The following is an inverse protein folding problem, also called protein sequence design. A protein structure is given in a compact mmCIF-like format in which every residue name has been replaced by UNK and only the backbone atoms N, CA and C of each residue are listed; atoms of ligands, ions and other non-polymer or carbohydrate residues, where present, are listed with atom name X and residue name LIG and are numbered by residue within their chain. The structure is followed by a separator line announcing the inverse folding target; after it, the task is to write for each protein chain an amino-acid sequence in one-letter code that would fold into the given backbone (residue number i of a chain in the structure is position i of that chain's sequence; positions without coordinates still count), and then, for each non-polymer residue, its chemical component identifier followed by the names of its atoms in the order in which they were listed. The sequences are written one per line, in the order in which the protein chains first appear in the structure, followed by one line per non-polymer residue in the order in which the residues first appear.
data_IF_061316601996
#
_entry.id   IF_061316601996
#
_cell.length_a   1.000
_cell.length_b   1.000
_cell.length_c   1.000
_cell.angle_alpha   90.00
_cell.angle_beta   90.00
_cell.angle_gamma   90.00
#
_symmetry.space_group_name_H-M   'P 1'
#
loop_
_entity.id
_entity.type
_entity.pdbx_description
1 polymer ?
#
# COMPACT_ATOMS: atom_id res chain seq x y z
N UNK A 1 -32.73 -1.86 -1.02
CA UNK A 1 -31.93 -2.63 -1.97
C UNK A 1 -30.64 -3.02 -1.73
N UNK A 2 -30.51 -4.17 -0.82
CA UNK A 2 -29.04 -4.42 -0.67
C UNK A 2 -29.35 -6.35 0.05
N UNK A 3 -28.95 -6.91 -1.36
CA UNK A 3 -29.21 -8.24 -1.68
C UNK A 3 -28.19 -9.48 -0.34
N UNK A 4 -28.30 -9.64 0.18
CA UNK A 4 -27.28 -10.89 1.16
C UNK A 4 -27.21 -12.00 -0.08
N UNK A 5 -25.36 -11.10 0.29
CA UNK A 5 -24.03 -11.44 -0.20
C UNK A 5 -24.57 -13.57 0.02
N UNK A 6 -24.94 -13.85 -1.36
CA UNK A 6 -25.43 -15.80 -1.40
C UNK A 6 -23.86 -16.82 -0.52
N UNK A 7 -24.63 -17.54 0.29
CA UNK A 7 -23.97 -18.08 0.69
C UNK A 7 -22.91 -18.84 0.57
N UNK A 8 -21.73 -18.91 0.30
CA UNK A 8 -20.63 -20.00 -0.42
C UNK A 8 -20.07 -19.83 -1.24
N UNK A 9 -19.82 -18.23 -1.64
CA UNK A 9 -18.56 -17.71 -2.84
C UNK A 9 -17.28 -17.82 -2.07
N UNK A 10 -16.66 -19.07 -3.08
CA UNK A 10 -15.19 -18.83 -2.79
C UNK A 10 -14.70 -18.13 -3.46
N UNK A 11 -13.68 -17.20 -3.04
CA UNK A 11 -12.90 -16.52 -4.00
C UNK A 11 -11.14 -16.35 -3.75
N UNK A 12 -10.17 -15.79 -4.52
CA UNK A 12 -9.16 -15.72 -3.84
C UNK A 12 -8.86 -15.01 -2.96
N UNK A 13 -7.70 -15.06 -1.82
CA UNK A 13 -7.68 -14.31 -0.55
C UNK A 13 -7.31 -12.70 -1.26
N UNK A 14 -6.04 -12.57 -2.07
CA UNK A 14 -5.86 -11.16 -2.72
C UNK A 14 -7.18 -10.30 -3.79
N UNK A 15 -8.15 -10.92 -4.30
CA UNK A 15 -9.21 -10.46 -4.14
C UNK A 15 -9.82 -9.94 -3.54
N UNK A 16 -10.49 -10.85 -2.84
CA UNK A 16 -11.65 -10.50 -1.78
C UNK A 16 -11.08 -9.75 -0.89
N UNK A 17 -9.42 -9.40 -0.33
CA UNK A 17 -9.16 -8.26 0.05
C UNK A 17 -8.96 -6.48 -0.50
N UNK A 18 -9.36 -6.61 -1.95
CA UNK A 18 -9.67 -5.72 -2.37
C UNK A 18 -10.78 -5.32 -3.12
N UNK A 19 -11.69 -6.47 -2.59
CA UNK A 19 -13.65 -6.15 -2.99
C UNK A 19 -14.05 -5.82 -1.84
N UNK A 20 -13.66 -5.88 -0.75
CA UNK A 20 -13.71 -5.70 1.13
C UNK A 20 -12.97 -3.87 1.06
N UNK A 21 -12.13 -3.31 0.04
CA UNK A 21 -11.25 -2.07 0.48
C UNK A 21 -10.52 -2.06 1.23
N UNK A 22 -9.95 -3.58 1.87
CA UNK A 22 -8.92 -3.32 2.57
C UNK A 22 -7.73 -3.17 2.09
N UNK A 23 -7.33 -2.97 1.14
CA UNK A 23 -6.26 -2.90 0.38
C UNK A 23 -6.63 -2.41 -1.06
N UNK A 24 -5.97 -1.36 -1.91
CA UNK A 24 -6.46 -0.45 -2.87
C UNK A 24 -6.01 -1.32 -4.51
N UNK A 25 -5.45 -2.56 -4.22
CA UNK A 25 -4.92 -2.84 -5.26
C UNK A 25 -4.52 -4.40 -5.10
N UNK A 26 -4.52 -5.27 -6.26
CA UNK A 26 -3.96 -6.92 -6.15
C UNK A 26 -2.54 -7.09 -5.32
N UNK A 27 -1.97 -5.93 -5.96
CA UNK A 27 -0.38 -5.74 -5.64
C UNK A 27 -0.22 -5.66 -4.11
N UNK A 28 -0.95 -4.70 -3.58
CA UNK A 28 -0.69 -4.57 -2.45
C UNK A 28 -1.39 -5.50 -1.23
N UNK A 29 -2.58 -6.07 -1.53
CA UNK A 29 -2.82 -7.04 -1.24
C UNK A 29 -2.37 -8.44 -0.99
N UNK A 30 -1.43 -8.40 -2.20
CA UNK A 30 -0.86 -9.74 -2.05
C UNK A 30 0.87 -9.35 -1.03
N UNK A 31 1.29 -8.05 -1.53
CA UNK A 31 2.10 -7.89 -0.72
C UNK A 31 2.27 -8.48 1.17
N UNK A 32 1.11 -7.80 1.31
CA UNK A 32 0.74 -7.54 3.13
C UNK A 32 0.63 -9.34 3.47
N UNK A 33 0.17 -10.00 2.19
CA UNK A 33 0.01 -11.43 2.50
C UNK A 33 1.19 -12.25 3.16
N UNK A 34 2.06 -12.13 1.77
CA UNK A 34 3.23 -12.40 1.99
C UNK A 34 4.40 -12.44 2.93
N UNK A 35 3.90 -10.56 3.45
CA UNK A 35 4.65 -10.20 4.95
C UNK A 35 4.04 -10.72 5.70
N UNK A 36 2.63 -11.90 5.89
CA UNK A 36 2.28 -12.32 6.81
C UNK A 36 1.52 -11.09 7.83
N UNK A 37 1.20 -10.13 7.31
CA UNK A 37 0.23 -9.05 7.74
C UNK A 37 -1.11 -9.06 7.98
N UNK A 38 -1.49 -10.18 7.46
CA UNK A 38 -3.18 -10.43 7.40
C UNK A 38 -3.44 -11.92 7.76
N UNK A 39 -4.06 -11.68 8.64
CA UNK A 39 -4.96 -13.28 9.07
C UNK A 39 -6.21 -13.87 8.82
N UNK A 40 -6.48 -14.62 8.45
CA UNK A 40 -7.56 -15.34 8.15
C UNK A 40 -8.85 -16.56 9.06
N UNK A 41 -9.27 -16.23 10.16
CA UNK A 41 -9.98 -16.96 10.53
C UNK A 41 -8.99 -17.26 11.93
N UNK A 42 -8.70 -16.49 12.24
CA UNK A 42 -7.01 -16.23 13.23
C UNK A 42 -5.72 -16.38 12.75
N UNK A 43 -5.90 -17.27 11.46
CA UNK A 43 -4.60 -17.87 10.73
C UNK A 43 -3.72 -16.84 10.00
N UNK A 44 -2.54 -16.89 10.43
CA UNK A 44 -1.44 -15.80 9.33
C UNK A 44 -1.87 -16.41 8.15
N UNK A 45 -1.99 -16.03 7.18
CA UNK A 45 -2.61 -16.24 5.79
C UNK A 45 -0.88 -15.90 5.11
N UNK A 46 -0.33 -16.83 4.36
CA UNK A 46 0.91 -17.08 3.84
C UNK A 46 1.00 -17.39 1.91
N UNK A 47 -0.46 -17.52 1.49
CA UNK A 47 -0.49 -17.62 0.16
C UNK A 47 -1.64 -16.58 -0.38
N UNK A 48 -0.83 -15.53 -1.47
CA UNK A 48 -1.94 -14.54 -1.77
C UNK A 48 -3.26 -15.51 -2.50
N UNK A 49 -2.85 -16.07 -3.15
CA UNK A 49 -3.77 -17.09 -4.45
C UNK A 49 -4.88 -17.86 -3.39
N UNK A 50 -4.47 -18.36 -2.82
CA UNK A 50 -5.54 -19.43 -1.69
C UNK A 50 -6.69 -19.00 -1.85
N UNK A 51 -7.89 -19.77 -2.12
CA UNK A 51 -9.16 -19.41 -1.77
C UNK A 51 -9.92 -19.75 -0.29
N UNK A 52 -10.57 -18.74 -0.26
CA UNK A 52 -11.02 -18.68 0.98
C UNK A 52 -12.78 -17.98 0.93
N UNK A 53 -13.64 -18.10 2.13
CA UNK A 53 -14.84 -17.87 1.86
C UNK A 53 -15.17 -16.80 2.00
N UNK A 54 -16.12 -15.86 1.31
CA UNK A 54 -15.96 -14.47 1.11
C UNK A 54 -16.28 -14.15 2.16
N UNK A 55 -17.18 -14.72 3.37
CA UNK A 55 -17.37 -14.33 4.89
C UNK A 55 -16.47 -14.26 5.88
N UNK A 56 -15.18 -15.20 5.96
CA UNK A 56 -14.43 -15.48 6.41
C UNK A 56 -13.74 -14.07 7.24
N UNK A 57 -13.42 -14.18 8.21
CA UNK A 57 -13.15 -13.32 9.19
C UNK A 57 -11.85 -13.09 8.63
N UNK A 58 -11.36 -11.44 8.46
CA UNK A 58 -10.50 -10.82 7.91
C UNK A 58 -9.63 -10.01 8.85
N UNK A 59 -8.66 -9.90 9.51
CA UNK A 59 -7.70 -8.94 10.19
C UNK A 59 -6.34 -8.50 9.45
N UNK A 60 -5.94 -7.13 9.27
CA UNK A 60 -4.92 -6.75 8.53
C UNK A 60 -4.14 -6.19 10.04
N UNK A 61 -2.83 -6.46 9.99
CA UNK A 61 -1.88 -5.61 10.86
C UNK A 61 -0.80 -4.64 9.78
N UNK A 62 -0.97 -4.13 9.16
CA UNK A 62 -0.09 -3.84 7.87
C UNK A 62 0.46 -2.16 8.12
N UNK A 63 1.43 -1.88 8.70
CA UNK A 63 1.84 -0.13 8.99
C UNK A 63 1.99 0.17 7.93
N UNK A 64 2.43 -0.41 6.78
CA UNK A 64 2.41 0.61 5.71
C UNK A 64 0.69 0.76 5.16
N UNK A 65 -0.39 0.24 5.72
CA UNK A 65 -1.61 0.55 4.86
C UNK A 65 -2.43 1.83 4.65
N UNK A 66 -1.55 2.67 5.61
CA UNK A 66 -2.54 4.27 4.71
C UNK A 66 -1.46 4.95 4.24
N UNK A 67 -0.66 3.99 3.42
CA UNK A 67 0.43 4.84 2.57
C UNK A 67 0.55 4.41 0.89
N UNK A 68 0.15 5.27 0.16
CA UNK A 68 0.05 4.99 -1.19
C UNK A 68 1.39 4.21 -1.36
N UNK A 69 2.73 4.17 -0.91
CA UNK A 69 4.03 3.02 -1.16
C UNK A 69 5.00 3.01 0.15
N UNK A 70 5.21 1.88 0.67
CA UNK A 70 5.82 1.29 1.75
C UNK A 70 7.20 1.99 2.04
N UNK A 71 7.78 2.66 1.24
CA UNK A 71 8.70 3.69 1.06
C UNK A 71 8.58 4.77 1.89
N UNK A 72 6.98 5.09 2.35
CA UNK A 72 6.90 5.86 3.33
C UNK A 72 7.37 5.29 4.58
N UNK A 73 7.91 4.25 4.77
CA UNK A 73 7.51 3.61 6.50
C UNK A 73 9.54 3.91 6.66
N UNK A 74 10.11 3.89 5.66
CA UNK A 74 11.35 4.46 5.28
C UNK A 74 11.91 5.16 5.58
N UNK A 75 11.05 6.47 4.88
CA UNK A 75 11.76 7.80 4.98
C UNK A 75 10.96 8.17 6.48
N UNK A 76 9.93 7.81 7.30
CA UNK A 76 9.20 7.80 8.60
C UNK A 76 10.52 7.44 9.64
N UNK A 77 10.81 6.45 9.50
CA UNK A 77 11.86 5.37 10.25
C UNK A 77 13.76 6.33 10.01
N UNK A 78 13.73 7.09 8.98
CA UNK A 78 14.73 8.08 8.91
C UNK A 78 14.63 9.45 9.55
N UNK A 79 13.72 9.98 9.30
CA UNK A 79 13.22 10.92 10.04
C UNK A 79 13.48 10.98 11.63
N UNK A 80 12.58 10.29 12.05
CA UNK A 80 12.29 10.05 13.53
C UNK A 80 14.25 9.16 14.07
N UNK A 81 14.45 8.35 13.23
CA UNK A 81 16.00 8.00 14.10
C UNK A 81 17.01 9.28 14.13
N UNK A 82 16.93 10.10 13.11
CA UNK A 82 17.62 11.32 12.86
C UNK A 82 17.38 12.67 13.57
N UNK A 83 15.78 12.59 14.29
CA UNK A 83 15.73 13.60 14.85
C UNK A 83 15.29 14.58 13.56
N UNK A 84 15.10 14.63 12.52
CA UNK A 84 14.35 15.23 11.29
C UNK A 84 13.20 15.86 11.14
N UNK A 85 12.58 16.87 11.35
CA UNK A 85 11.90 17.79 11.27
C UNK A 85 11.27 17.98 10.07
N UNK A 86 10.87 17.56 8.88
CA UNK A 86 10.35 18.52 7.70
C UNK A 86 9.30 20.16 8.01
N UNK A 87 8.99 20.02 8.98
CA UNK A 87 8.00 21.06 9.15
C UNK A 87 8.35 22.52 9.04
N UNK A 88 7.65 23.17 7.65
CA UNK A 88 8.01 24.47 7.53
C UNK A 88 8.74 24.59 6.44
N UNK A 89 9.83 23.13 6.20
CA UNK A 89 10.98 23.28 4.98
C UNK A 89 10.15 23.14 3.65
N UNK A 90 11.27 23.37 2.32
CA UNK A 90 10.84 22.79 1.08
C UNK A 90 11.70 21.83 1.03
N UNK A 91 11.34 20.46 0.45
CA UNK A 91 11.36 19.11 0.27
C UNK A 91 11.37 18.53 -1.07
N UNK A 92 12.55 18.16 -0.75
CA UNK A 92 12.68 17.64 -2.83
C UNK A 92 12.63 16.07 -2.95
N UNK A 93 11.51 15.53 -3.11
CA UNK A 93 11.77 13.97 -3.70
C UNK A 93 12.38 13.73 -5.15
N UNK A 94 13.79 13.56 -4.84
CA UNK A 94 13.88 12.99 -5.71
C UNK A 94 14.07 11.39 -6.22
N UNK A 95 13.21 11.09 -7.26
CA UNK A 95 13.04 9.61 -7.58
C UNK A 95 11.30 9.27 -6.86
N UNK A 96 10.26 10.08 -6.60
CA UNK A 96 8.96 10.26 -6.56
C UNK A 96 8.41 8.88 -7.84
N UNK A 97 8.50 7.90 -7.16
CA UNK A 97 7.55 6.85 -7.91
C UNK A 97 5.82 7.05 -7.53
N UNK A 98 5.51 6.21 -6.93
CA UNK A 98 4.04 6.27 -6.67
C UNK A 98 3.99 7.36 -5.43
N UNK A 99 4.55 7.70 -4.84
CA UNK A 99 4.50 9.28 -4.14
C UNK A 99 4.62 8.76 -2.87
N UNK A 100 4.87 7.81 -1.41
CA UNK A 100 4.80 7.77 -0.75
C UNK A 100 5.97 8.33 -0.04
N UNK A 101 6.89 8.94 -0.59
CA UNK A 101 7.79 10.27 0.59
C UNK A 101 7.06 11.07 0.64
N UNK A 102 6.33 11.63 -0.88
CA UNK A 102 5.72 12.96 -0.93
C UNK A 102 4.48 12.83 0.11
N UNK A 103 3.72 11.98 0.08
CA UNK A 103 2.88 11.82 1.05
C UNK A 103 3.36 12.32 2.75
N UNK A 104 4.33 11.51 3.06
CA UNK A 104 4.44 11.33 4.54
C UNK A 104 5.37 13.06 4.66
N UNK A 105 6.45 13.54 3.77
CA UNK A 105 6.24 15.00 3.84
C UNK A 105 5.12 15.29 4.28
N UNK A 106 4.03 15.64 2.88
CA UNK A 106 2.58 16.89 3.27
C UNK A 106 2.41 16.51 4.94
N UNK A 107 1.86 15.22 5.27
CA UNK A 107 1.67 15.15 6.57
C UNK A 107 2.11 15.72 7.96
N UNK A 108 3.32 15.59 7.64
CA UNK A 108 4.36 15.89 8.70
C UNK A 108 4.80 17.41 8.44
N UNK A 109 4.61 18.15 7.55
CA UNK A 109 4.27 19.75 7.57
C UNK A 109 4.75 20.36 6.78
N UNK A 110 5.63 19.45 5.61
CA UNK A 110 6.34 20.62 4.78
C UNK A 110 5.83 21.82 3.63
N UNK A 111 6.04 22.80 3.87
CA UNK A 111 5.77 24.10 3.50
C UNK A 111 5.70 23.56 1.70
N UNK A 112 6.15 23.44 1.00
CA UNK A 112 6.15 22.98 -0.12
C UNK A 112 7.04 21.57 -0.68
N UNK A 113 6.71 20.52 -1.42
CA UNK A 113 7.54 19.93 -2.50
C UNK A 113 7.85 19.66 -3.93
N UNK A 114 8.95 19.96 -4.32
CA UNK A 114 9.49 19.57 -5.17
C UNK A 114 9.65 17.82 -5.66
N UNK A 115 9.07 17.59 -6.96
CA UNK A 115 9.34 15.87 -7.32
C UNK A 115 10.07 15.83 -8.63
N UNK A 116 10.96 14.83 -8.90
CA UNK A 116 11.65 14.68 -10.26
C UNK A 116 11.43 13.47 -10.38
N UNK A 117 10.90 12.92 -11.41
CA UNK A 117 10.65 11.56 -12.11
C UNK A 117 11.34 11.57 -13.74
N UNK A 118 12.17 10.54 -13.64
CA UNK A 118 13.03 10.25 -15.02
C UNK A 118 11.87 9.88 -16.49
N UNK A 119 12.44 10.98 -16.83
CA UNK A 119 11.45 11.04 -18.25
C UNK A 119 11.21 9.89 -19.10
N UNK A 120 10.13 9.48 -19.42
CA UNK A 120 9.83 7.72 -20.31
C UNK A 120 10.68 8.39 -21.63
N UNK A 121 11.63 7.20 -21.34
CA UNK A 121 12.45 6.20 -22.37
C UNK A 121 11.46 6.50 -23.83
N UNK A 122 11.85 7.42 -24.95
CA UNK A 122 11.59 7.40 -25.98
C UNK A 122 11.39 6.10 -26.79
N UNK A 123 10.59 5.95 -27.09
CA UNK A 123 9.73 4.50 -27.36
C UNK A 123 9.94 4.71 -28.91
N UNK A 124 11.16 3.70 -29.03
CA UNK A 124 11.91 3.64 -30.25
C UNK A 124 10.83 3.00 -31.43
N UNK A 125 10.45 3.76 -32.13
CA UNK A 125 9.49 3.38 -33.25
C UNK A 125 10.14 1.85 -33.91
N UNK A 126 10.43 0.66 -34.03
CA UNK A 126 10.96 0.03 -34.97
C UNK A 126 9.99 0.33 -36.06
N UNK A 127 11.60 -0.36 -37.24
CA UNK A 127 10.86 0.24 -38.79
C UNK A 127 10.43 -1.16 -39.18
#
# INVERSE_FOLDING_TARGET
MNSPLPASTRQRLDELLVARGLFPSRSRARDAIERGTVTVDGVIARKPGQTVLADCLIEVDDPAQGYVSRAALKLIAGLDHFGLDPAGSEALDVGASTGGFTQVLLERGAASYGSFSKPPLPIASRP
#
